data_IF_758507340682
#
_entry.id   IF_758507340682
#
_cell.length_a   1.000
_cell.length_b   1.000
_cell.length_c   1.000
_cell.angle_alpha   90.00
_cell.angle_beta   90.00
_cell.angle_gamma   90.00
#
_symmetry.space_group_name_H-M   'P 1'
#
loop_
_entity.id
_entity.type
_entity.pdbx_description
1 polymer ?
#
# COMPACT_ATOMS: atom_id res chain seq x y z
N UNK A 1 -13.83 33.22 7.45
CA UNK A 1 -13.36 32.43 9.02
C UNK A 1 -14.10 30.65 8.37
N UNK A 2 -14.95 30.58 8.01
CA UNK A 2 -15.50 28.69 7.73
C UNK A 2 -13.77 28.27 7.21
N UNK A 3 -13.40 28.60 6.40
CA UNK A 3 -12.34 28.11 5.56
C UNK A 3 -10.61 28.11 6.22
N UNK A 4 -10.47 29.00 7.30
CA UNK A 4 -9.78 29.33 7.64
C UNK A 4 -9.86 28.54 9.13
N UNK A 5 -10.76 27.93 9.69
CA UNK A 5 -11.05 26.94 10.36
C UNK A 5 -10.91 25.66 10.29
N UNK A 6 -10.93 25.33 8.54
CA UNK A 6 -10.41 23.73 8.05
C UNK A 6 -9.54 23.55 7.93
N UNK A 7 -8.93 24.61 7.22
CA UNK A 7 -6.95 25.13 7.32
C UNK A 7 -6.36 24.28 8.81
N UNK A 8 -7.07 25.06 9.81
CA UNK A 8 -6.71 25.17 11.00
C UNK A 8 -6.81 23.48 11.79
N UNK A 9 -8.06 23.03 11.13
CA UNK A 9 -8.24 21.63 11.59
C UNK A 9 -7.68 21.42 10.96
N UNK A 10 -7.08 21.03 10.02
CA UNK A 10 -6.45 20.03 9.13
C UNK A 10 -4.70 19.90 9.42
N UNK A 11 -4.34 21.64 9.54
CA UNK A 11 -2.92 21.84 10.27
C UNK A 11 -2.66 20.69 11.67
N UNK A 12 -3.66 21.08 12.47
CA UNK A 12 -3.73 20.32 13.71
C UNK A 12 -4.03 19.11 13.96
N UNK A 13 -4.88 18.08 12.96
CA UNK A 13 -4.92 16.79 12.96
C UNK A 13 -3.67 16.24 12.31
N UNK A 14 -2.94 16.91 11.56
CA UNK A 14 -2.08 16.58 10.76
C UNK A 14 -0.93 16.61 11.76
N UNK A 15 -0.45 17.62 12.77
CA UNK A 15 0.51 17.54 13.76
C UNK A 15 0.38 16.42 14.58
N UNK A 16 -1.09 16.08 14.67
CA UNK A 16 -1.43 15.40 16.32
C UNK A 16 -0.95 13.58 15.20
N UNK A 17 -0.36 13.12 14.12
CA UNK A 17 -0.03 12.48 13.57
C UNK A 17 -1.50 12.10 13.09
N UNK A 18 -2.63 12.47 12.46
CA UNK A 18 -3.69 11.88 11.74
C UNK A 18 -3.49 12.19 9.95
N UNK A 19 -4.07 10.93 10.05
CA UNK A 19 -3.76 10.55 8.53
C UNK A 19 -4.85 11.21 7.36
N UNK A 20 -6.02 11.67 8.47
CA UNK A 20 -7.50 11.69 7.46
C UNK A 20 -8.26 12.63 8.29
N UNK A 21 -8.80 13.66 8.24
CA UNK A 21 -10.19 14.19 8.77
C UNK A 21 -11.30 13.53 8.18
N UNK A 22 -12.56 13.56 9.46
CA UNK A 22 -13.69 13.36 8.59
C UNK A 22 -14.54 14.46 9.47
N UNK A 23 -15.71 15.29 8.42
CA UNK A 23 -16.56 15.88 8.84
C UNK A 23 -17.88 15.81 8.49
N UNK A 24 -18.78 16.15 9.91
CA UNK A 24 -20.19 16.03 9.43
C UNK A 24 -20.96 17.50 9.38
N UNK A 25 -21.60 17.50 8.02
CA UNK A 25 -22.35 18.70 7.78
C UNK A 25 -23.70 18.56 7.79
N UNK A 26 -24.50 19.22 7.97
CA UNK A 26 -26.72 19.35 7.47
C UNK A 26 -26.52 19.05 6.33
N UNK A 27 -27.03 18.23 5.44
CA UNK A 27 -27.53 18.34 4.38
C UNK A 27 -27.93 19.18 3.31
N UNK A 28 -28.78 20.30 4.46
CA UNK A 28 -29.17 21.92 3.55
C UNK A 28 -28.59 23.00 3.70
N UNK A 29 -27.15 22.70 4.33
CA UNK A 29 -26.22 23.85 4.12
C UNK A 29 -24.99 23.69 3.30
N UNK A 30 -25.60 24.49 1.85
CA UNK A 30 -25.16 24.18 0.73
C UNK A 30 -23.52 24.99 1.21
N UNK A 31 -23.71 26.18 1.46
CA UNK A 31 -22.36 27.11 2.10
C UNK A 31 -21.29 26.09 2.43
N UNK A 32 -21.10 25.34 3.49
CA UNK A 32 -20.30 24.26 3.99
C UNK A 32 -19.80 23.47 3.29
N UNK A 33 -21.16 22.50 2.48
CA UNK A 33 -20.66 21.58 2.03
C UNK A 33 -19.65 22.24 0.54
N UNK A 34 -19.90 23.42 0.47
CA UNK A 34 -18.80 23.97 -0.92
C UNK A 34 -17.29 24.23 -0.57
N UNK A 35 -17.79 24.32 0.65
CA UNK A 35 -16.05 24.77 1.13
C UNK A 35 -15.25 23.44 1.54
N UNK A 36 -15.97 22.30 1.78
CA UNK A 36 -15.45 21.27 1.92
C UNK A 36 -15.08 20.45 0.50
N UNK A 37 -16.08 20.88 -0.34
CA UNK A 37 -15.56 20.09 -1.59
C UNK A 37 -14.42 21.09 -2.26
N UNK A 38 -14.20 22.06 -2.29
CA UNK A 38 -13.48 23.18 -2.63
C UNK A 38 -11.87 22.99 -2.24
N UNK A 39 -12.20 22.32 -0.88
CA UNK A 39 -10.62 22.15 0.12
C UNK A 39 -10.52 20.64 -0.11
N UNK A 40 -10.83 19.78 -1.08
CA UNK A 40 -10.68 18.63 -1.34
C UNK A 40 -11.28 17.53 -0.47
N UNK A 41 -12.41 17.75 0.18
CA UNK A 41 -13.10 16.69 0.76
C UNK A 41 -14.35 16.03 -0.22
N UNK A 42 -14.50 14.34 0.44
CA UNK A 42 -14.73 13.69 -0.92
C UNK A 42 -15.75 13.19 0.24
N UNK A 43 -17.23 13.24 -0.36
CA UNK A 43 -18.07 12.64 0.72
C UNK A 43 -18.35 11.17 0.66
N UNK A 44 -18.68 10.63 1.43
CA UNK A 44 -18.34 9.20 2.24
C UNK A 44 -19.89 8.56 2.38
N UNK A 45 -20.36 9.16 3.33
CA UNK A 45 -21.74 8.97 2.92
C UNK A 45 -22.67 9.90 3.81
N UNK A 46 -23.67 9.14 4.58
CA UNK A 46 -25.04 9.83 5.20
C UNK A 46 -25.56 9.30 6.58
N UNK A 47 -25.55 9.91 7.59
CA UNK A 47 -25.75 9.84 8.88
C UNK A 47 -27.33 10.03 8.90
N UNK A 48 -28.81 9.69 9.35
CA UNK A 48 -29.99 9.78 9.40
C UNK A 48 -30.00 10.33 10.71
N UNK A 49 -30.99 11.62 11.27
CA UNK A 49 -31.30 12.06 12.80
C UNK A 49 -29.91 12.20 13.11
N UNK A 50 -29.12 12.04 12.82
CA UNK A 50 -27.62 12.87 12.96
C UNK A 50 -27.73 14.51 14.44
N UNK A 51 -28.62 15.47 13.41
CA UNK A 51 -28.92 16.50 14.30
C UNK A 51 -29.80 16.30 15.65
N UNK A 52 -29.88 17.41 16.50
CA UNK A 52 -31.12 17.27 17.40
C UNK A 52 -32.36 17.66 17.23
N UNK A 53 -32.30 18.44 15.90
CA UNK A 53 -33.81 18.32 15.31
C UNK A 53 -33.96 17.06 14.45
N UNK A 54 -33.04 16.30 14.01
CA UNK A 54 -33.49 14.93 13.14
C UNK A 54 -32.84 15.33 12.07
N UNK A 55 -32.10 16.52 11.80
CA UNK A 55 -31.59 16.57 10.47
C UNK A 55 -30.75 15.69 10.13
N UNK A 56 -30.23 14.91 8.85
CA UNK A 56 -29.01 14.23 8.11
C UNK A 56 -28.14 14.96 8.10
N UNK A 57 -27.27 14.19 8.73
CA UNK A 57 -25.59 15.19 8.06
C UNK A 57 -24.99 14.29 6.60
N UNK A 58 -24.48 14.68 6.01
CA UNK A 58 -23.26 14.42 5.34
C UNK A 58 -22.22 14.09 5.92
N UNK A 59 -21.72 12.48 5.38
CA UNK A 59 -20.06 12.59 5.81
C UNK A 59 -19.34 13.12 4.50
N UNK A 60 -18.37 13.47 4.98
CA UNK A 60 -17.06 13.83 3.98
C UNK A 60 -15.59 14.11 5.21
N UNK A 61 -14.68 13.16 4.10
CA UNK A 61 -13.34 13.20 4.49
C UNK A 61 -12.70 13.73 3.59
N UNK A 62 -10.81 13.71 4.15
CA UNK A 62 -9.76 14.28 3.03
C UNK A 62 -8.61 13.47 3.68
N UNK A 63 -7.84 12.75 2.99
CA UNK A 63 -6.54 12.47 3.42
C UNK A 63 -5.32 13.50 3.98
N UNK A 64 -4.73 13.59 5.19
CA UNK A 64 -4.49 14.81 5.00
C UNK A 64 -2.57 14.71 4.55
N UNK A 65 -2.16 15.66 4.18
CA UNK A 65 -0.57 15.38 3.81
C UNK A 65 0.61 16.69 4.61
N UNK A 66 -0.07 17.72 5.47
CA UNK A 66 0.55 18.46 5.60
C UNK A 66 1.06 19.00 4.44
N UNK A 67 2.16 20.40 4.64
CA UNK A 67 2.70 21.17 3.92
C UNK A 67 4.34 20.09 2.72
N UNK A 68 4.03 18.48 2.63
CA UNK A 68 5.04 17.85 2.09
C UNK A 68 5.40 17.96 1.16
N UNK A 69 6.01 18.40 0.16
CA UNK A 69 6.22 18.40 -1.38
C UNK A 69 5.67 17.21 -2.03
N UNK A 70 4.63 17.20 -2.55
CA UNK A 70 4.17 16.10 -3.56
C UNK A 70 5.14 15.18 -4.94
N UNK A 71 6.18 16.53 -4.75
CA UNK A 71 7.17 15.91 -6.11
C UNK A 71 7.90 14.81 -5.43
N UNK A 72 7.55 12.90 -6.11
CA UNK A 72 8.09 12.30 -6.03
C UNK A 72 8.79 11.93 -7.52
N UNK A 73 9.92 11.53 -7.53
CA UNK A 73 10.30 10.60 -8.95
C UNK A 73 9.69 9.36 -9.77
N UNK A 74 9.07 8.64 -8.17
CA UNK A 74 8.62 7.48 -8.41
C UNK A 74 7.11 7.41 -9.15
N UNK A 75 6.90 6.91 -10.60
CA UNK A 75 5.79 6.92 -10.92
C UNK A 75 4.49 6.08 -10.40
N UNK A 76 3.58 6.74 -10.52
CA UNK A 76 2.44 6.14 -9.65
C UNK A 76 1.53 5.16 -10.61
N UNK A 77 1.19 4.02 -10.23
CA UNK A 77 0.27 3.18 -11.09
C UNK A 77 -0.65 2.42 -10.00
N UNK A 78 -1.86 2.90 -10.33
CA UNK A 78 -3.35 2.24 -9.88
C UNK A 78 -3.50 1.12 -10.62
N UNK A 79 -3.67 -0.14 -9.60
CA UNK A 79 -3.85 -1.44 -9.92
C UNK A 79 -5.12 -1.79 -10.42
N UNK A 80 -5.64 -2.32 -11.61
CA UNK A 80 -6.54 -2.63 -12.22
C UNK A 80 -7.69 -3.82 -11.94
N UNK A 81 -6.71 -4.85 -11.08
CA UNK A 81 -7.72 -5.54 -10.37
C UNK A 81 -7.10 -5.92 -8.91
N UNK A 82 -7.97 -6.85 -7.94
CA UNK A 82 -7.97 -6.51 -6.95
C UNK A 82 -7.46 -7.56 -6.03
N UNK A 83 -6.37 -7.95 -6.97
CA UNK A 83 -5.66 -9.28 -6.27
C UNK A 83 -3.61 -8.81 -6.57
N UNK A 84 -3.72 -7.70 -7.32
CA UNK A 84 -2.13 -6.67 -8.00
C UNK A 84 -1.79 -6.14 -7.49
N UNK A 85 -2.00 -5.81 -6.34
CA UNK A 85 -1.48 -4.93 -5.20
C UNK A 85 0.05 -4.89 -5.61
N UNK A 86 1.15 -6.37 -5.32
CA UNK A 86 2.27 -6.54 -5.20
C UNK A 86 2.69 -6.09 -6.90
N UNK A 87 2.28 -6.82 -7.89
CA UNK A 87 3.05 -6.12 -9.17
C UNK A 87 2.92 -4.98 -9.45
N UNK A 88 1.56 -4.55 -8.99
CA UNK A 88 1.63 -2.64 -9.34
C UNK A 88 2.80 -2.36 -8.72
N UNK A 89 3.17 -2.71 -7.14
CA UNK A 89 4.26 -1.67 -6.38
C UNK A 89 5.57 -2.43 -7.47
N UNK A 90 5.77 -3.10 -7.71
CA UNK A 90 6.63 -4.02 -8.76
C UNK A 90 6.93 -3.06 -9.83
N UNK A 91 5.46 -2.89 -10.68
CA UNK A 91 5.82 -1.60 -11.77
C UNK A 91 6.55 -0.51 -11.81
N UNK A 92 5.59 -0.01 -10.23
CA UNK A 92 6.41 1.56 -10.25
C UNK A 92 7.90 1.65 -9.97
N UNK A 93 8.33 0.58 -9.57
CA UNK A 93 9.60 0.54 -9.03
C UNK A 93 10.56 -0.15 -10.01
N UNK A 94 9.91 -0.63 -11.57
CA UNK A 94 10.04 -0.63 -12.91
C UNK A 94 10.36 0.43 -13.31
N UNK A 95 9.32 1.19 -13.47
CA UNK A 95 9.46 2.64 -14.00
C UNK A 95 10.74 3.44 -13.10
N UNK A 96 10.87 3.51 -12.13
CA UNK A 96 11.81 4.14 -11.28
C UNK A 96 13.11 4.01 -11.94
N UNK A 97 13.36 2.67 -11.43
CA UNK A 97 15.02 2.10 -12.08
C UNK A 97 15.07 2.03 -13.51
N UNK A 98 14.31 1.75 -14.26
CA UNK A 98 14.52 1.62 -15.79
C UNK A 98 13.82 2.65 -16.89
N UNK A 99 14.51 3.67 -17.12
CA UNK A 99 14.29 4.44 -18.06
C UNK A 99 13.53 4.10 -19.43
N UNK A 100 12.64 4.71 -19.44
CA UNK A 100 11.34 4.41 -20.77
C UNK A 100 11.03 3.28 -20.74
N UNK A 101 10.48 2.50 -19.36
CA UNK A 101 9.83 1.19 -19.25
C UNK A 101 8.32 2.38 -18.65
N UNK A 102 7.11 1.98 -18.82
CA UNK A 102 5.53 2.47 -19.23
C UNK A 102 4.93 1.48 -18.34
N UNK A 103 4.29 1.01 -17.29
CA UNK A 103 3.44 1.13 -16.76
C UNK A 103 2.39 0.73 -17.81
N UNK A 104 1.51 -0.59 -17.50
CA UNK A 104 0.29 -0.95 -18.24
C UNK A 104 0.13 -2.27 -17.91
N UNK A 105 -1.74 -2.08 -18.24
CA UNK A 105 -2.54 -3.67 -17.08
C UNK A 105 -1.88 -4.47 -18.31
N UNK A 106 -1.84 -5.20 -19.06
CA UNK A 106 -0.72 -5.93 -19.65
C UNK A 106 0.22 -6.84 -18.88
N UNK A 107 1.30 -5.96 -18.86
CA UNK A 107 2.18 -5.86 -17.53
C UNK A 107 1.95 -5.88 -16.17
N UNK A 108 0.90 -5.42 -15.78
CA UNK A 108 0.26 -6.44 -14.40
C UNK A 108 0.02 -7.50 -14.48
N UNK A 109 -0.53 -8.03 -14.81
CA UNK A 109 -1.24 -9.32 -15.43
C UNK A 109 -0.14 -10.25 -15.47
N UNK A 110 0.82 -10.11 -15.87
CA UNK A 110 2.10 -10.44 -16.33
C UNK A 110 2.84 -10.83 -15.54
N UNK A 111 3.06 -9.73 -14.52
CA UNK A 111 3.67 -9.68 -13.21
C UNK A 111 2.64 -10.57 -11.88
N UNK A 112 1.88 -10.63 -12.31
CA UNK A 112 1.32 -11.36 -11.12
C UNK A 112 0.89 -12.74 -11.53
N UNK A 113 0.90 -13.60 -12.69
CA UNK A 113 1.29 -14.53 -13.05
C UNK A 113 2.85 -15.02 -12.92
N UNK A 114 3.34 -14.32 -12.68
CA UNK A 114 4.97 -14.62 -12.20
C UNK A 114 5.17 -14.80 -11.16
N UNK A 115 4.47 -13.91 -9.98
CA UNK A 115 4.48 -13.95 -8.83
C UNK A 115 3.45 -14.35 -7.96
N UNK A 116 2.63 -14.78 -8.54
CA UNK A 116 1.15 -15.55 -7.49
C UNK A 116 1.59 -17.22 -7.12
N UNK A 117 1.04 -16.76 -5.76
CA UNK A 117 0.93 -18.94 -5.93
C UNK A 117 -0.13 -19.44 -5.98
N UNK A 118 -0.73 -18.54 -6.71
CA UNK A 118 -2.13 -19.61 -7.54
C UNK A 118 -3.21 -20.02 -6.39
N UNK A 119 -4.76 -19.89 -6.39
CA UNK A 119 -5.79 -20.00 -7.23
C UNK A 119 -6.53 -19.04 -6.55
N UNK A 120 -7.79 -18.64 -7.76
CA UNK A 120 -9.03 -18.38 -8.08
C UNK A 120 -9.74 -18.99 -8.03
N UNK A 121 -10.75 -18.90 -6.78
CA UNK A 121 -12.11 -19.07 -7.07
C UNK A 121 -12.85 -18.54 -5.81
N UNK A 122 -11.98 -18.90 -4.33
CA UNK A 122 -11.95 -17.90 -2.68
C UNK A 122 -10.43 -17.97 -2.35
N UNK A 123 -10.39 -16.86 -1.71
CA UNK A 123 -8.94 -16.71 -0.80
C UNK A 123 -8.16 -15.76 -1.79
N UNK A 124 -6.85 -15.31 -0.97
CA UNK A 124 -6.76 -14.09 -1.62
C UNK A 124 -5.35 -15.18 -2.35
N UNK A 125 -5.73 -14.43 -3.73
CA UNK A 125 -5.00 -14.74 -5.01
C UNK A 125 -3.55 -13.67 -5.09
N UNK A 126 -3.25 -13.50 -4.01
CA UNK A 126 -2.32 -12.44 -4.01
C UNK A 126 -0.47 -13.18 -4.35
N UNK A 127 0.38 -12.01 -3.85
CA UNK A 127 1.48 -12.68 -4.54
C UNK A 127 2.38 -13.09 -3.18
N UNK A 128 3.01 -13.50 -2.72
CA UNK A 128 4.12 -13.64 -1.49
C UNK A 128 5.27 -13.03 -1.97
N UNK A 129 6.16 -12.81 -0.61
CA UNK A 129 7.34 -11.93 -0.69
C UNK A 129 8.64 -12.54 -1.78
N UNK A 130 8.44 -13.58 -1.77
CA UNK A 130 9.72 -14.60 -2.32
C UNK A 130 9.16 -14.57 -4.32
N UNK A 131 7.82 -14.71 -4.30
CA UNK A 131 7.18 -14.73 -5.67
C UNK A 131 7.40 -13.20 -6.29
N UNK A 132 7.53 -12.24 -5.53
CA UNK A 132 7.51 -10.57 -5.73
C UNK A 132 8.98 -10.37 -6.12
N UNK A 133 9.65 -10.84 -5.34
CA UNK A 133 11.03 -10.93 -5.19
C UNK A 133 11.77 -11.61 -6.72
N UNK A 134 11.40 -12.87 -6.75
CA UNK A 134 11.94 -13.31 -7.67
C UNK A 134 11.64 -12.68 -8.75
N UNK A 135 10.37 -12.37 -9.08
CA UNK A 135 9.25 -11.44 -10.54
C UNK A 135 10.63 -10.30 -10.50
N UNK A 136 10.63 -9.42 -9.35
CA UNK A 136 11.17 -7.78 -9.86
C UNK A 136 13.13 -8.43 -10.13
N UNK A 137 13.36 -9.51 -9.82
CA UNK A 137 14.87 -9.98 -10.26
C UNK A 137 14.68 -10.19 -11.52
N UNK A 138 13.70 -11.09 -11.99
CA UNK A 138 13.61 -11.73 -13.49
C UNK A 138 13.20 -10.54 -14.58
N UNK A 139 12.64 -9.42 -14.14
CA UNK A 139 12.65 -8.04 -14.78
C UNK A 139 13.58 -6.99 -14.82
N UNK A 140 14.61 -7.36 -13.92
CA UNK A 140 15.92 -6.16 -14.10
C UNK A 140 16.14 -5.63 -12.46
N UNK A 141 15.31 -6.26 -11.59
CA UNK A 141 15.72 -4.97 -10.38
C UNK A 141 16.80 -6.05 -9.61
N UNK A 142 17.66 -5.17 -8.38
CA UNK A 142 18.26 -5.92 -7.57
C UNK A 142 17.03 -5.74 -6.28
N UNK A 143 17.32 -7.43 -5.48
CA UNK A 143 15.80 -7.50 -5.00
C UNK A 143 16.56 -8.21 -3.17
N UNK A 144 16.11 -7.69 -2.21
CA UNK A 144 16.45 -8.58 -0.85
C UNK A 144 15.12 -8.80 0.07
N UNK A 145 14.95 -9.99 0.51
CA UNK A 145 13.81 -10.50 1.59
C UNK A 145 13.92 -9.78 2.71
N UNK A 146 12.65 -9.69 3.12
CA UNK A 146 12.98 -9.83 4.71
C UNK A 146 11.77 -10.27 4.85
N UNK A 147 11.58 -11.58 5.89
CA UNK A 147 10.62 -11.97 6.55
C UNK A 147 10.59 -12.49 7.44
N UNK A 148 9.59 -12.62 8.19
CA UNK A 148 9.31 -12.88 10.18
C UNK A 148 9.59 -14.33 10.20
N UNK A 149 9.03 -15.33 9.08
CA UNK A 149 8.58 -16.48 9.10
C UNK A 149 9.13 -17.13 8.33
N UNK A 150 9.53 -18.69 9.10
CA UNK A 150 9.94 -19.88 7.94
C UNK A 150 9.13 -20.71 7.79
N UNK A 151 8.53 -20.77 6.51
CA UNK A 151 7.76 -21.89 5.75
C UNK A 151 6.69 -21.11 5.28
N UNK A 152 5.62 -21.74 4.83
CA UNK A 152 5.15 -21.45 3.30
C UNK A 152 3.88 -20.60 4.41
N UNK A 153 3.96 -19.77 3.45
CA UNK A 153 3.13 -18.14 3.73
C UNK A 153 1.61 -18.27 3.22
N UNK A 154 0.42 -17.81 4.10
CA UNK A 154 -0.82 -17.48 3.71
C UNK A 154 -1.66 -18.87 3.69
N UNK A 155 -0.94 -19.60 4.38
CA UNK A 155 -2.13 -21.09 4.29
C UNK A 155 -2.96 -20.64 5.20
N UNK A 156 -2.97 -19.85 6.16
CA UNK A 156 -3.97 -20.45 7.22
C UNK A 156 -5.35 -20.11 6.99
N UNK A 157 -5.84 -19.30 6.22
CA UNK A 157 -7.44 -19.30 5.40
C UNK A 157 -7.85 -20.71 4.56
N UNK A 158 -6.37 -21.16 4.12
CA UNK A 158 -7.25 -22.38 2.86
C UNK A 158 -7.46 -23.43 3.73
N UNK A 159 -8.75 -23.89 3.66
CA UNK A 159 -9.45 -25.38 3.86
C UNK A 159 -9.24 -26.88 3.22
N UNK A 160 -8.75 -26.26 2.30
CA UNK A 160 -8.74 -27.43 1.44
C UNK A 160 -6.93 -28.09 1.13
N UNK A 161 -6.77 -29.23 1.27
CA UNK A 161 -5.51 -29.74 1.36
C UNK A 161 -5.29 -29.51 -0.04
N UNK A 162 -5.58 -29.69 -0.78
CA UNK A 162 -5.06 -29.96 -2.70
C UNK A 162 -4.54 -28.40 -2.88
N UNK A 163 -5.63 -27.61 -2.34
CA UNK A 163 -4.88 -25.93 -2.42
C UNK A 163 -3.92 -25.92 -2.17
N UNK A 164 -3.67 -26.05 -0.72
CA UNK A 164 -3.05 -25.83 -0.16
C UNK A 164 -1.49 -26.47 -0.31
N UNK A 165 -1.81 -27.87 -0.72
CA UNK A 165 -0.46 -28.09 -1.17
C UNK A 165 0.09 -27.84 -2.99
N UNK A 166 -0.99 -27.34 -3.64
CA UNK A 166 -0.17 -26.40 -4.57
C UNK A 166 0.25 -24.82 -4.44
N UNK A 167 -0.16 -24.35 -3.50
CA UNK A 167 0.28 -22.99 -3.00
C UNK A 167 1.71 -23.44 -2.56
N UNK A 168 2.04 -24.39 -1.46
CA UNK A 168 3.06 -25.00 -0.96
C UNK A 168 4.10 -25.27 -1.93
N UNK A 169 3.81 -25.91 -2.93
CA UNK A 169 4.45 -25.80 -4.42
C UNK A 169 4.95 -24.98 -4.73
N UNK A 170 4.21 -24.35 -5.23
CA UNK A 170 4.47 -22.86 -5.90
C UNK A 170 5.41 -21.94 -5.21
N UNK A 171 5.51 -22.34 -3.70
CA UNK A 171 6.46 -21.33 -2.58
C UNK A 171 7.55 -22.20 -2.65
N UNK A 172 7.59 -22.85 -2.86
CA UNK A 172 8.83 -24.38 -2.89
C UNK A 172 9.85 -23.52 -4.21
N UNK A 173 8.93 -23.41 -5.48
CA UNK A 173 9.56 -22.65 -6.72
C UNK A 173 10.10 -21.63 -6.31
N UNK A 174 9.45 -20.80 -5.75
CA UNK A 174 9.89 -19.51 -5.50
C UNK A 174 10.98 -19.38 -4.82
N UNK A 175 11.01 -19.77 -3.59
CA UNK A 175 12.26 -19.83 -2.96
C UNK A 175 13.72 -20.92 -3.55
N UNK A 176 13.32 -21.82 -4.48
CA UNK A 176 14.65 -22.57 -4.97
C UNK A 176 15.11 -21.50 -6.14
N UNK A 177 14.47 -20.37 -6.57
CA UNK A 177 14.78 -19.76 -7.51
C UNK A 177 15.50 -17.99 -6.85
N UNK A 178 15.07 -17.71 -5.81
CA UNK A 178 15.68 -16.92 -4.84
C UNK A 178 16.35 -17.83 -4.69
N UNK A 179 17.00 -18.63 -4.21
CA UNK A 179 18.52 -19.26 -3.72
C UNK A 179 18.97 -19.30 -5.34
N UNK A 180 18.68 -19.76 -6.15
CA UNK A 180 19.61 -19.84 -7.62
C UNK A 180 19.97 -18.41 -7.88
N UNK A 181 19.40 -17.74 -7.94
CA UNK A 181 19.74 -16.13 -8.01
C UNK A 181 20.64 -15.51 -7.18
N UNK A 182 20.78 -16.18 -6.02
CA UNK A 182 21.28 -15.45 -4.56
C UNK A 182 20.80 -14.36 -4.38
N UNK A 183 19.43 -13.50 -4.38
CA UNK A 183 18.88 -13.03 -3.63
C UNK A 183 18.73 -13.44 -2.31
N UNK A 184 19.40 -12.26 -1.39
CA UNK A 184 19.72 -12.12 -0.03
C UNK A 184 18.49 -12.71 0.68
N UNK A 185 18.55 -13.42 1.49
CA UNK A 185 17.10 -13.74 2.99
C UNK A 185 17.23 -13.11 4.22
N UNK A 186 16.74 -12.61 4.70
CA UNK A 186 16.90 -12.58 6.09
C UNK A 186 15.46 -12.74 6.39
N UNK A 187 15.55 -13.92 7.69
CA UNK A 187 14.18 -14.50 8.03
C UNK A 187 14.18 -13.72 9.48
N UNK A 188 14.21 -12.41 9.64
CA UNK A 188 13.68 -11.71 10.70
C UNK A 188 12.42 -10.61 10.76
N UNK A 189 12.07 -10.14 11.46
CA UNK A 189 11.08 -8.72 11.05
C UNK A 189 11.81 -7.58 10.80
N UNK A 190 11.57 -7.19 10.11
CA UNK A 190 12.19 -5.89 9.85
C UNK A 190 11.58 -4.82 10.83
N UNK A 191 12.97 -3.88 10.85
CA UNK A 191 12.39 -2.72 11.86
C UNK A 191 12.16 -1.58 11.04
N UNK A 192 12.15 -0.14 11.38
CA UNK A 192 11.91 0.99 10.62
C UNK A 192 13.47 1.16 10.17
N UNK A 193 14.34 1.19 10.89
CA UNK A 193 15.03 1.43 10.46
C UNK A 193 15.87 0.85 8.76
N UNK A 194 15.45 -0.34 9.13
CA UNK A 194 16.10 -0.99 7.82
C UNK A 194 15.03 -0.46 6.50
N UNK A 195 14.17 -0.14 6.62
CA UNK A 195 13.09 0.66 5.47
C UNK A 195 14.11 2.14 5.33
N UNK A 196 14.46 2.67 5.76
CA UNK A 196 14.86 4.43 5.83
C UNK A 196 16.20 3.93 5.92
N UNK A 197 16.87 3.07 6.19
CA UNK A 197 18.67 2.80 5.17
C UNK A 197 18.23 2.16 3.99
N UNK A 198 17.35 1.88 3.68
CA UNK A 198 16.75 1.43 2.19
C UNK A 198 16.85 2.32 1.09
N UNK A 199 15.95 3.59 1.51
CA UNK A 199 15.41 4.39 1.25
C UNK A 199 16.18 5.54 1.07
N UNK A 200 17.23 5.59 2.10
CA UNK A 200 18.34 6.67 1.74
C UNK A 200 19.90 6.48 1.09
N UNK A 201 19.69 4.50 0.74
CA UNK A 201 20.14 4.32 -0.36
C UNK A 201 20.22 4.33 -1.85
N UNK A 202 18.64 4.98 -1.90
CA UNK A 202 18.35 5.06 -3.42
C UNK A 202 17.07 4.20 -3.68
N UNK A 203 16.74 3.10 -2.65
CA UNK A 203 15.73 2.06 -3.01
C UNK A 203 14.80 2.29 -2.93
N UNK A 204 14.27 1.49 -3.14
CA UNK A 204 12.49 1.11 -2.77
C UNK A 204 12.17 0.13 -2.43
N UNK A 205 10.88 0.01 -1.11
CA UNK A 205 10.47 -0.48 -0.28
C UNK A 205 9.06 -1.37 -0.77
N UNK A 206 9.49 -2.53 -1.13
CA UNK A 206 7.16 -3.42 -1.06
C UNK A 206 7.37 -3.60 0.73
N UNK A 207 6.26 -3.00 1.13
CA UNK A 207 6.15 -3.82 2.36
C UNK A 207 4.51 -4.20 2.50
N UNK A 208 4.49 -5.41 3.32
CA UNK A 208 3.19 -6.11 3.90
C UNK A 208 2.56 -5.50 4.46
N UNK A 209 1.13 -5.01 4.27
CA UNK A 209 0.80 -4.25 5.67
C UNK A 209 -0.98 -5.00 5.55
N UNK A 210 -1.24 -5.29 6.64
CA UNK A 210 -2.65 -5.19 7.31
C UNK A 210 -3.81 -3.93 6.52
N UNK A 211 -4.52 -4.26 5.46
CA UNK A 211 -5.07 -3.17 5.06
C UNK A 211 -6.74 -3.39 5.79
N UNK A 212 -6.22 -3.39 7.28
CA UNK A 212 -7.41 -3.04 8.12
C UNK A 212 -7.75 -1.85 7.72
N UNK A 213 -7.03 -0.93 8.08
CA UNK A 213 -7.04 0.77 8.38
C UNK A 213 -7.21 1.57 6.99
N UNK A 214 -7.43 0.77 5.86
CA UNK A 214 -7.89 1.35 4.35
C UNK A 214 -8.90 0.64 4.16
N UNK A 215 -9.22 -0.92 4.47
CA UNK A 215 -10.65 -1.49 3.63
C UNK A 215 -11.72 -1.53 4.76
N UNK A 216 -11.57 -1.23 6.25
CA UNK A 216 -11.56 -1.98 7.32
C UNK A 216 -11.98 -3.78 7.01
N UNK A 217 -11.09 -4.35 6.32
CA UNK A 217 -11.05 -5.75 6.88
C UNK A 217 -9.69 -6.38 6.56
N UNK A 218 -9.20 -7.07 7.58
CA UNK A 218 -8.21 -7.73 7.61
C UNK A 218 -7.61 -8.51 6.18
N UNK A 219 -6.90 -8.04 5.13
CA UNK A 219 -6.56 -8.41 4.13
C UNK A 219 -5.36 -7.84 3.64
N UNK A 220 -4.14 -9.04 3.58
CA UNK A 220 -2.79 -9.07 3.33
C UNK A 220 -3.23 -7.65 1.81
N UNK A 221 -1.78 -6.85 1.56
CA UNK A 221 -1.79 -5.98 1.23
C UNK A 221 -0.61 -5.19 0.92
N UNK A 222 -0.12 -4.75 -0.70
CA UNK A 222 1.46 -4.07 -0.78
C UNK A 222 1.31 -3.17 -0.88
N UNK A 223 1.96 -2.24 -0.32
CA UNK A 223 2.28 -0.47 -0.83
C UNK A 223 4.17 -0.57 -0.95
N UNK A 224 4.40 0.53 -1.84
CA UNK A 224 5.18 0.81 -2.07
C UNK A 224 5.88 1.82 -0.88
N UNK A 225 6.78 1.63 -0.21
CA UNK A 225 7.15 3.06 0.30
C UNK A 225 8.59 3.71 -0.28
N UNK A 226 8.24 4.89 -0.80
CA UNK A 226 9.03 5.05 -1.72
C UNK A 226 10.53 6.79 -1.23
N UNK A 227 10.09 7.11 0.24
CA UNK A 227 10.77 7.97 0.64
C UNK A 227 10.38 8.33 1.86
N UNK A 228 11.05 8.96 3.08
CA UNK A 228 11.32 9.57 4.12
C UNK A 228 11.86 10.95 4.25
N UNK A 229 10.62 11.23 5.34
CA UNK A 229 10.80 13.14 5.14
C UNK A 229 11.34 13.58 6.47
N UNK A 230 12.07 12.54 7.66
CA UNK A 230 12.49 12.75 8.93
C UNK A 230 11.28 12.28 10.04
N UNK A 231 10.01 12.41 9.68
CA UNK A 231 8.58 11.69 10.41
C UNK A 231 7.40 10.90 9.85
N UNK A 232 8.11 10.61 8.90
CA UNK A 232 6.79 9.64 7.74
C UNK A 232 7.57 9.14 6.97
N UNK A 233 6.76 7.77 6.29
CA UNK A 233 7.03 7.26 5.42
C UNK A 233 6.45 7.15 4.03
N UNK A 234 6.74 8.19 3.38
CA UNK A 234 6.20 8.26 1.96
C UNK A 234 6.05 7.13 1.17
N UNK A 235 4.42 6.67 0.61
CA UNK A 235 4.18 5.28 0.64
C UNK A 235 3.32 5.99 -0.67
N UNK A 236 3.54 4.66 -1.83
CA UNK A 236 2.26 4.91 -3.04
C UNK A 236 1.55 3.21 -2.45
N UNK A 237 0.09 3.45 -2.60
CA UNK A 237 -0.55 2.42 -2.56
C UNK A 237 -1.47 2.27 -3.96
N UNK A 238 -1.10 1.62 -4.47
CA UNK A 238 -1.97 1.09 -5.99
C UNK A 238 -3.67 1.17 -6.07
N UNK A 239 -3.81 0.33 -4.41
CA UNK A 239 -5.32 0.32 -4.41
C UNK A 239 -5.71 1.95 -4.40
N UNK A 240 -6.58 2.49 -5.53
CA UNK A 240 -7.78 3.79 -5.20
C UNK A 240 -8.92 2.83 -5.23
N UNK A 241 -9.88 3.29 -3.92
CA UNK A 241 -11.47 2.96 -4.30
C UNK A 241 -12.19 3.73 -4.77
N UNK A 242 -13.06 3.23 -6.08
CA UNK A 242 -13.86 3.51 -7.04
C UNK A 242 -14.32 4.33 -6.97
N UNK A 243 -15.68 3.82 -5.86
CA UNK A 243 -16.50 4.00 -5.01
C UNK A 243 -16.49 4.98 -4.27
N UNK A 244 -15.69 5.60 -3.86
CA UNK A 244 -15.60 6.70 -2.86
C UNK A 244 -14.65 7.98 -3.23
N UNK A 245 -14.52 7.78 -4.60
CA UNK A 245 -14.12 9.33 -5.55
C UNK A 245 -12.25 9.62 -4.67
N UNK A 246 -12.01 8.32 -4.81
CA UNK A 246 -10.57 8.41 -4.02
C UNK A 246 -9.26 9.07 -5.74
N UNK A 247 -8.55 9.86 -5.57
CA UNK A 247 -7.94 10.43 -6.68
C UNK A 247 -6.50 9.48 -7.01
N UNK A 248 -6.53 10.16 -7.77
CA UNK A 248 -4.91 9.24 -8.41
C UNK A 248 -3.83 9.97 -7.03
N UNK A 249 -4.19 11.11 -6.70
CA UNK A 249 -3.53 12.04 -5.99
C UNK A 249 -3.38 10.90 -4.48
N UNK A 250 -4.65 10.70 -3.65
CA UNK A 250 -4.78 10.68 -2.54
C UNK A 250 -4.20 9.15 -2.32
N UNK A 251 -4.13 8.18 -3.38
CA UNK A 251 -2.84 7.24 -3.16
C UNK A 251 -1.72 7.43 -3.55
N UNK A 252 -1.04 8.73 -4.20
CA UNK A 252 0.36 8.47 -4.52
C UNK A 252 0.41 9.18 -3.56
N UNK A 253 2.01 9.01 -2.92
CA UNK A 253 2.78 9.95 -2.18
C UNK A 253 2.12 10.31 -0.72
N UNK A 254 1.70 8.78 -0.15
CA UNK A 254 1.14 9.56 1.15
C UNK A 254 1.91 9.25 1.94
N UNK A 255 1.80 10.61 3.37
CA UNK A 255 2.96 10.69 4.43
C UNK A 255 2.02 9.92 5.23
N UNK A 256 2.70 8.27 5.95
CA UNK A 256 2.46 7.86 7.01
C UNK A 256 3.49 7.94 8.52
N UNK A 257 2.93 8.23 9.23
CA UNK A 257 3.81 8.91 10.43
C UNK A 257 4.55 7.39 11.17
N UNK A 258 5.61 7.24 11.40
CA UNK A 258 6.68 6.16 11.55
C UNK A 258 5.56 5.38 12.64
N UNK A 259 5.10 5.49 14.02
CA UNK A 259 4.43 4.47 14.26
C UNK A 259 2.96 4.16 13.99
N UNK A 260 2.39 4.46 13.18
CA UNK A 260 1.37 3.98 12.20
C UNK A 260 1.56 3.35 11.17
N UNK A 261 2.79 3.58 10.52
CA UNK A 261 3.41 2.55 9.69
C UNK A 261 3.92 1.58 10.40
N UNK A 262 4.46 1.67 11.35
CA UNK A 262 5.24 -0.24 11.56
C UNK A 262 3.79 -0.61 12.37
N UNK A 263 2.83 -0.14 12.66
CA UNK A 263 1.95 -1.14 13.35
C UNK A 263 1.02 -1.29 12.25
N UNK A 264 0.72 -0.78 10.63
CA UNK A 264 0.13 -1.36 9.42
C UNK A 264 0.93 -2.42 8.97
N UNK A 265 2.60 -2.66 9.08
CA UNK A 265 3.38 -3.10 8.70
C UNK A 265 3.61 -4.65 9.18
N UNK A 266 2.43 -5.00 9.53
CA UNK A 266 2.39 -6.29 10.03
C UNK A 266 0.45 -7.03 9.39
N UNK A 267 0.77 -8.58 9.43
CA UNK A 267 -0.51 -9.45 8.92
C UNK A 267 -0.59 -11.03 9.56
N UNK A 268 -1.85 -10.99 9.86
CA UNK A 268 -2.24 -12.14 10.72
C UNK A 268 -2.24 -12.03 12.02
N UNK A 269 -2.68 -13.24 12.75
CA UNK A 269 -2.39 -13.15 14.04
C UNK A 269 -1.22 -13.63 14.44
N UNK A 270 -0.16 -13.55 13.79
CA UNK A 270 0.85 -14.25 14.44
C UNK A 270 2.46 -12.95 14.08
N UNK A 271 1.83 -11.72 13.73
CA UNK A 271 2.44 -10.71 13.59
C UNK A 271 3.54 -11.30 12.02
N UNK A 272 3.05 -11.52 10.70
CA UNK A 272 4.03 -12.04 10.12
C UNK A 272 4.05 -10.42 9.50
N UNK A 273 5.73 -9.87 9.25
CA UNK A 273 5.87 -9.17 8.90
C UNK A 273 7.01 -9.22 7.17
N UNK A 274 6.58 -9.11 6.25
CA UNK A 274 7.50 -9.13 4.89
C UNK A 274 7.90 -7.89 4.32
N UNK A 275 8.82 -7.61 4.03
CA UNK A 275 9.39 -6.29 3.10
C UNK A 275 9.99 -7.16 2.06
N UNK A 276 10.28 -6.42 1.16
CA UNK A 276 11.93 -6.69 -0.27
C UNK A 276 11.86 -5.31 -0.53
N UNK A 277 13.12 -4.97 -0.67
CA UNK A 277 13.36 -3.93 -0.90
C UNK A 277 14.35 -3.73 -2.38
N UNK A 278 13.84 -3.05 -3.03
CA UNK A 278 14.37 -2.99 -4.44
C UNK A 278 15.35 -2.24 -4.72
N UNK A 279 16.51 -2.01 -6.11
CA UNK A 279 17.60 -1.15 -6.38
C UNK A 279 17.41 -1.93 -8.00
N UNK A 280 18.11 -0.41 -8.58
CA UNK A 280 18.81 -0.83 -9.54
C UNK A 280 20.10 -2.35 -9.51
N UNK A 281 19.71 -3.09 -10.52
CA UNK A 281 20.78 -4.10 -10.73
C UNK A 281 21.78 -3.72 -11.83
N UNK A 282 22.84 -3.83 -11.04
CA UNK A 282 24.20 -3.38 -12.40
C UNK A 282 24.04 -4.28 -13.49
N UNK A 283 23.90 -3.64 -14.60
CA UNK A 283 24.07 -4.64 -15.63
C UNK A 283 25.72 -5.17 -15.58
N UNK A 284 25.32 -7.05 -15.54
CA UNK A 284 26.48 -7.84 -15.85
C UNK A 284 27.28 -7.77 -17.77
#
# INVERSE_FOLDING_TARGET
VGRLLLEEAEAAAFEHGRMMLRLEVRQDNPRAIQIYEQSGYRKIGRELDYYEDGATALRYEKTLRGDIPVATEVPFYQQTCEFTCGPCCLMMAMAYFGPGFVPDPVMEIRLWREATTVFMMSGPGGCEPFGLAVAGYESGLAAEIYVSFYGALFLQSVRSEDKRRVMELAQVDFRRRAELYGIPVNYRSFGLDDIRTAIAEGKLVLVLISGFLMFGKKVPHWVLAIGDDGDHILIHDPWVEDERQETILDAANIPVPYGIFMNMAQFGRDGLRAAITLGKRDSQ
#
